data_IF_058792174384
#
_entry.id   IF_058792174384
#
_cell.length_a   1.000
_cell.length_b   1.000
_cell.length_c   1.000
_cell.angle_alpha   90.00
_cell.angle_beta   90.00
_cell.angle_gamma   90.00
#
_symmetry.space_group_name_H-M   'P 1'
#
loop_
_entity.id
_entity.type
_entity.pdbx_description
1 polymer ?
#
# COMPACT_ATOMS: atom_id res chain seq x y z
N UNK A 1 -12.97 13.33 12.64
CA UNK A 1 -12.54 14.66 12.45
C UNK A 1 -12.75 16.17 13.26
N UNK A 2 -13.86 16.33 13.18
CA UNK A 2 -14.19 17.70 14.47
C UNK A 2 -13.66 17.51 16.12
N UNK A 3 -14.18 16.45 16.81
CA UNK A 3 -13.89 16.86 18.33
C UNK A 3 -12.18 16.08 18.35
N UNK A 4 -11.62 15.41 17.84
CA UNK A 4 -10.74 14.90 17.98
C UNK A 4 -9.33 15.88 17.48
N UNK A 5 -9.72 16.55 16.26
CA UNK A 5 -8.86 17.26 16.08
C UNK A 5 -8.72 18.85 16.52
N UNK A 6 -10.02 19.40 16.70
CA UNK A 6 -9.93 20.51 17.79
C UNK A 6 -9.21 20.76 18.57
N UNK A 7 -9.07 18.84 19.50
CA UNK A 7 -8.22 19.08 20.40
C UNK A 7 -6.86 19.24 20.50
N UNK A 8 -6.63 18.69 19.44
CA UNK A 8 -5.01 18.83 19.22
C UNK A 8 -4.53 20.54 19.30
N UNK A 9 -3.04 20.21 19.58
CA UNK A 9 -2.39 21.88 19.51
C UNK A 9 -1.99 21.88 17.88
N UNK A 10 -1.73 23.07 17.34
CA UNK A 10 -1.16 23.31 16.42
C UNK A 10 -0.26 22.61 15.69
N UNK A 11 1.04 22.35 16.58
CA UNK A 11 2.48 21.17 16.65
C UNK A 11 1.95 20.41 16.52
N UNK A 12 1.31 19.32 17.31
CA UNK A 12 0.44 18.60 16.92
C UNK A 12 0.25 18.32 15.36
N UNK A 13 -0.77 19.07 14.73
CA UNK A 13 -1.07 19.00 13.69
C UNK A 13 -0.21 18.78 12.69
N UNK A 14 0.68 19.84 12.67
CA UNK A 14 1.66 19.94 11.97
C UNK A 14 2.65 18.94 11.71
N UNK A 15 3.29 18.38 12.74
CA UNK A 15 3.76 17.29 13.33
C UNK A 15 3.27 15.46 12.64
N UNK A 16 1.63 15.55 12.56
CA UNK A 16 0.75 14.45 12.29
C UNK A 16 1.09 14.86 10.63
N UNK A 17 1.17 15.96 10.03
CA UNK A 17 0.91 16.45 8.89
C UNK A 17 2.36 15.85 7.90
N UNK A 18 3.43 15.94 8.58
CA UNK A 18 4.66 15.68 7.88
C UNK A 18 4.99 14.03 8.31
N UNK A 19 5.07 13.75 9.52
CA UNK A 19 5.25 12.52 9.60
C UNK A 19 4.23 11.31 9.84
N UNK A 20 2.76 11.57 10.08
CA UNK A 20 1.98 10.89 10.65
C UNK A 20 1.83 9.55 10.35
N UNK A 21 1.95 8.46 11.86
CA UNK A 21 1.36 7.00 11.20
C UNK A 21 -0.31 6.85 11.25
N UNK A 22 -0.76 7.01 10.56
CA UNK A 22 -2.16 7.48 10.46
C UNK A 22 -2.86 5.65 10.75
N UNK A 23 -1.80 4.79 10.82
CA UNK A 23 -2.48 3.36 11.30
C UNK A 23 -2.15 2.85 12.62
N UNK A 24 -1.48 3.83 13.56
CA UNK A 24 -1.12 3.90 14.97
C UNK A 24 -2.42 4.56 15.69
N UNK A 25 -3.01 6.07 14.83
CA UNK A 25 -4.06 6.32 15.59
C UNK A 25 -5.51 5.80 15.78
N UNK A 26 -6.08 6.14 16.56
CA UNK A 26 -7.82 5.34 16.56
C UNK A 26 -8.41 6.58 15.70
N UNK A 27 -9.11 5.72 14.24
CA UNK A 27 -10.16 6.38 13.37
C UNK A 27 -11.48 6.40 13.59
N UNK A 28 -11.86 7.63 13.32
CA UNK A 28 -13.38 7.62 13.66
C UNK A 28 -14.17 6.45 12.18
N UNK A 29 -15.33 6.43 12.01
CA UNK A 29 -16.27 5.81 10.93
C UNK A 29 -16.37 6.58 9.64
N UNK A 30 -15.75 8.26 9.90
CA UNK A 30 -15.48 8.72 8.63
C UNK A 30 -14.21 8.70 8.41
N UNK A 31 -13.21 8.80 9.28
CA UNK A 31 -12.03 8.82 8.60
C UNK A 31 -12.15 7.24 8.32
N UNK A 32 -12.40 5.91 8.54
CA UNK A 32 -12.33 4.64 7.93
C UNK A 32 -12.96 4.84 6.30
N UNK A 33 -13.87 5.98 6.26
CA UNK A 33 -14.87 5.74 4.76
C UNK A 33 -14.09 6.72 3.79
N UNK A 34 -13.54 8.25 4.37
CA UNK A 34 -12.46 8.87 3.14
C UNK A 34 -11.37 8.05 3.01
N UNK A 35 -10.98 6.83 3.61
CA UNK A 35 -9.46 6.64 3.29
C UNK A 35 -10.01 5.17 2.13
N UNK A 36 -11.15 4.78 2.76
CA UNK A 36 -11.90 3.78 1.20
C UNK A 36 -11.52 4.51 -0.18
N UNK A 37 -12.25 5.47 0.31
CA UNK A 37 -12.64 6.85 -0.82
C UNK A 37 -11.37 7.18 -1.96
N UNK A 38 -10.71 7.57 -0.83
CA UNK A 38 -8.95 7.71 -1.22
C UNK A 38 -7.90 6.40 -2.21
N UNK A 39 -8.18 5.44 -1.59
CA UNK A 39 -7.97 4.24 -2.07
C UNK A 39 -8.47 3.80 -3.06
N UNK A 40 -9.71 3.76 -3.18
CA UNK A 40 -10.41 3.92 -5.10
C UNK A 40 -9.94 5.11 -5.69
N UNK A 41 -9.99 6.43 -5.63
CA UNK A 41 -9.79 7.43 -6.54
C UNK A 41 -7.91 6.83 -7.15
N UNK A 42 -6.83 6.46 -6.19
CA UNK A 42 -5.80 6.33 -6.45
C UNK A 42 -5.72 4.90 -7.23
N UNK A 43 -6.19 3.99 -7.25
CA UNK A 43 -6.73 2.58 -8.16
C UNK A 43 -7.17 3.30 -9.66
N UNK A 44 -8.20 3.99 -9.74
CA UNK A 44 -8.73 4.84 -11.14
C UNK A 44 -7.56 5.26 -11.82
N UNK A 45 -6.79 6.30 -10.73
CA UNK A 45 -5.52 6.94 -11.27
C UNK A 45 -4.54 6.33 -11.61
N UNK A 46 -4.11 5.23 -11.16
CA UNK A 46 -3.47 3.75 -11.41
C UNK A 46 -3.66 3.57 -12.78
N UNK A 47 -5.42 2.63 -13.00
CA UNK A 47 -5.77 2.17 -14.01
C UNK A 47 -5.92 3.37 -15.22
N UNK A 48 -5.87 4.58 -14.68
CA UNK A 48 -6.02 5.67 -16.12
C UNK A 48 -4.33 5.29 -16.97
N UNK A 49 -3.28 5.81 -15.64
CA UNK A 49 -1.95 5.70 -16.37
C UNK A 49 -1.62 4.52 -17.18
N UNK A 50 -1.92 3.12 -15.87
CA UNK A 50 -1.82 1.47 -16.91
C UNK A 50 -2.64 1.56 -18.33
N UNK A 51 -3.52 1.84 -18.87
CA UNK A 51 -4.16 2.16 -20.15
C UNK A 51 -3.20 2.75 -21.13
N UNK A 52 -2.62 4.04 -20.58
CA UNK A 52 -2.22 5.30 -21.24
C UNK A 52 -0.72 4.88 -21.47
N UNK A 53 0.03 4.04 -20.79
CA UNK A 53 1.14 3.34 -20.73
C UNK A 53 1.41 2.35 -21.88
N UNK A 54 2.10 2.39 -22.92
CA UNK A 54 2.31 1.45 -23.90
C UNK A 54 2.88 0.46 -23.48
N UNK A 55 4.04 0.69 -23.22
CA UNK A 55 5.03 0.07 -22.42
C UNK A 55 4.78 -0.47 -20.95
N UNK A 56 4.10 -2.13 -21.22
CA UNK A 56 4.14 -2.85 -19.64
C UNK A 56 5.01 -2.82 -18.82
N UNK A 57 6.24 -2.53 -19.15
CA UNK A 57 7.83 -2.75 -18.08
C UNK A 57 7.98 -0.76 -17.80
N UNK A 58 6.71 -0.24 -18.06
CA UNK A 58 7.13 1.52 -18.60
C UNK A 58 5.94 1.93 -16.91
N UNK A 59 4.79 1.00 -16.54
CA UNK A 59 3.83 1.04 -15.98
C UNK A 59 4.09 1.39 -14.39
N UNK A 60 3.51 1.69 -13.67
CA UNK A 60 3.76 2.11 -12.05
C UNK A 60 2.82 0.91 -11.18
N UNK A 61 3.84 0.32 -10.66
CA UNK A 61 2.81 -0.67 -9.08
C UNK A 61 1.66 0.07 -8.88
N UNK A 62 0.64 -0.82 -8.72
CA UNK A 62 -0.69 -0.59 -8.12
C UNK A 62 -0.25 0.43 -7.07
N UNK A 63 -1.04 1.25 -6.55
CA UNK A 63 -1.00 1.86 -5.33
C UNK A 63 -1.29 0.93 -4.08
N UNK A 64 -0.58 1.09 -2.73
CA UNK A 64 -0.71 1.12 -1.98
C UNK A 64 -1.85 1.19 -1.28
N UNK A 65 -3.20 0.40 -0.85
CA UNK A 65 -3.96 1.22 0.09
C UNK A 65 -3.39 1.92 1.29
N UNK A 66 -3.83 3.00 2.08
CA UNK A 66 -3.63 3.56 3.11
C UNK A 66 -3.32 2.52 4.49
N UNK A 67 -2.56 2.71 5.53
CA UNK A 67 -2.70 1.73 6.41
C UNK A 67 -3.77 2.12 7.07
N UNK A 68 -4.60 1.13 7.77
CA UNK A 68 -5.93 1.26 8.66
C UNK A 68 -5.40 1.10 10.23
N UNK A 69 -5.77 1.93 11.31
CA UNK A 69 -5.54 1.42 12.43
C UNK A 69 -5.62 -0.33 12.65
N UNK A 70 -4.47 -0.96 13.52
CA UNK A 70 -4.82 -2.30 13.78
C UNK A 70 -4.66 -3.27 12.45
N UNK A 71 -4.58 -2.73 11.00
CA UNK A 71 -4.46 -3.13 9.98
C UNK A 71 -3.01 -3.86 10.43
N UNK A 72 -2.61 -5.08 10.19
CA UNK A 72 -1.16 -5.20 10.38
C UNK A 72 -0.09 -4.99 8.75
N UNK A 73 1.23 -4.87 8.90
CA UNK A 73 1.53 -4.61 7.84
C UNK A 73 1.11 -5.79 6.52
N UNK A 74 1.60 -5.17 5.45
CA UNK A 74 1.14 -5.95 3.97
C UNK A 74 1.92 -7.45 4.24
N UNK A 75 1.93 -8.59 4.41
CA UNK A 75 2.63 -9.79 4.74
C UNK A 75 3.59 -9.45 3.09
N UNK A 76 4.84 -9.51 3.19
CA UNK A 76 5.95 -9.88 2.39
C UNK A 76 5.85 -10.99 1.63
N UNK A 77 6.13 -10.52 0.42
CA UNK A 77 6.04 -11.26 -0.65
C UNK A 77 7.64 -12.30 -0.09
N UNK A 78 7.19 -13.96 -0.02
CA UNK A 78 8.04 -14.44 0.49
C UNK A 78 9.27 -14.54 -0.60
N UNK A 79 11.08 -13.93 -0.37
CA UNK A 79 11.73 -14.27 -1.07
C UNK A 79 11.95 -15.75 -1.59
N UNK A 80 12.27 -15.85 -2.62
CA UNK A 80 12.99 -17.10 -3.07
C UNK A 80 14.31 -17.98 -2.39
N UNK A 81 13.65 -19.00 -1.88
CA UNK A 81 14.33 -19.70 -0.64
C UNK A 81 15.79 -20.01 -2.07
N UNK A 82 17.09 -20.70 -1.32
CA UNK A 82 18.08 -21.10 -2.46
C UNK A 82 17.16 -22.53 -3.38
N UNK A 83 17.17 -23.16 -2.54
CA UNK A 83 16.30 -24.78 -2.38
C UNK A 83 15.03 -24.18 -4.20
N UNK A 84 14.00 -23.15 -3.84
CA UNK A 84 13.51 -23.07 -4.60
C UNK A 84 13.53 -22.45 -5.87
N UNK A 85 15.16 -21.60 -5.79
CA UNK A 85 15.80 -20.78 -7.20
C UNK A 85 16.18 -22.70 -7.86
N UNK A 86 17.06 -23.34 -7.27
CA UNK A 86 17.47 -25.16 -7.60
C UNK A 86 16.35 -25.43 -8.45
N UNK A 87 15.45 -25.55 -8.14
CA UNK A 87 14.19 -26.39 -8.31
C UNK A 87 13.78 -25.67 -9.75
N UNK A 88 13.86 -24.02 -9.85
CA UNK A 88 13.11 -23.47 -10.77
C UNK A 88 14.48 -23.59 -11.97
N UNK A 89 15.73 -23.94 -11.28
CA UNK A 89 16.49 -23.85 -12.18
C UNK A 89 16.39 -25.10 -13.33
N UNK A 90 16.48 -26.33 -12.79
CA UNK A 90 16.23 -27.44 -13.07
C UNK A 90 14.96 -27.94 -14.18
N UNK A 91 13.77 -26.86 -13.45
CA UNK A 91 12.71 -27.09 -14.44
C UNK A 91 12.86 -26.28 -15.88
N UNK A 92 13.32 -25.46 -15.79
CA UNK A 92 13.65 -24.48 -16.88
C UNK A 92 14.97 -25.18 -17.54
N UNK A 93 16.00 -25.76 -17.25
CA UNK A 93 16.72 -26.70 -17.85
C UNK A 93 16.64 -28.21 -18.26
N UNK A 94 15.36 -28.23 -18.48
CA UNK A 94 15.01 -29.47 -18.82
C UNK A 94 15.08 -31.07 -17.70
N UNK A 95 15.64 -30.79 -16.70
CA UNK A 95 16.59 -31.60 -15.93
C UNK A 95 15.52 -32.00 -14.91
N UNK A 96 14.31 -32.28 -15.00
CA UNK A 96 13.32 -32.98 -14.24
C UNK A 96 12.66 -33.97 -15.00
N UNK A 97 13.51 -35.42 -15.66
CA UNK A 97 13.03 -36.29 -15.57
C UNK A 97 13.63 -37.28 -14.45
#
# INVERSE_FOLDING_TARGET
>A
MTALRNGMSAEELARQAETGEPERSRWSQLEQLMAVVADRVARVEWALWAVNIEKKSQRPDPPEPLRRPGAGPKRKRAELTENSAETLFQLLNGGAA
#
